data_IF_186404184476
#
_entry.id   IF_186404184476
#
_cell.length_a   1.000
_cell.length_b   1.000
_cell.length_c   1.000
_cell.angle_alpha   90.00
_cell.angle_beta   90.00
_cell.angle_gamma   90.00
#
_symmetry.space_group_name_H-M   'P 1'
#
loop_
_entity.id
_entity.type
_entity.pdbx_description
1 polymer ?
#
# COMPACT_ATOMS: atom_id res chain seq x y z
N UNK A 1 -1.02 23.64 -47.58
CA UNK A 1 -0.88 22.69 -46.98
C UNK A 1 0.00 22.54 -45.70
N UNK A 2 1.09 23.45 -45.74
CA UNK A 2 1.85 23.06 -44.22
C UNK A 2 1.37 23.96 -43.05
N UNK A 3 0.51 25.07 -42.94
CA UNK A 3 0.00 25.43 -41.95
C UNK A 3 -1.05 24.32 -41.11
N UNK A 4 -1.39 23.55 -41.76
CA UNK A 4 -2.51 22.76 -41.54
C UNK A 4 -1.53 21.16 -40.35
N UNK A 5 -0.29 21.49 -40.16
CA UNK A 5 0.77 20.47 -39.61
C UNK A 5 0.51 20.86 -38.30
N UNK A 6 0.50 21.70 -37.61
CA UNK A 6 1.28 22.22 -36.36
C UNK A 6 -0.18 22.21 -35.82
N UNK A 7 -1.25 22.36 -36.21
CA UNK A 7 -2.87 22.06 -35.58
C UNK A 7 -2.78 21.02 -35.35
N UNK A 8 -2.72 19.93 -36.63
CA UNK A 8 -2.99 19.04 -36.24
C UNK A 8 -1.93 17.87 -35.11
N UNK A 9 -0.85 18.01 -34.98
CA UNK A 9 -0.08 18.12 -33.96
C UNK A 9 -0.42 18.46 -32.28
N UNK A 10 -0.65 20.04 -32.32
CA UNK A 10 -1.62 20.28 -31.17
C UNK A 10 -2.64 19.55 -30.41
N UNK A 11 -3.81 19.12 -32.01
CA UNK A 11 -4.78 18.52 -31.52
C UNK A 11 -4.32 16.55 -31.12
N UNK A 12 -3.27 16.43 -31.45
CA UNK A 12 -3.13 14.89 -31.01
C UNK A 12 -2.78 15.03 -29.66
N UNK A 13 -1.82 16.17 -29.52
CA UNK A 13 -1.27 16.03 -28.37
C UNK A 13 -2.26 16.84 -27.01
N UNK A 14 -3.50 17.23 -27.45
CA UNK A 14 -3.88 17.80 -26.13
C UNK A 14 -5.21 16.27 -25.96
N UNK A 15 -5.21 15.46 -27.15
CA UNK A 15 -5.94 14.14 -27.14
C UNK A 15 -5.10 13.13 -26.24
N UNK A 16 -3.84 13.12 -26.41
CA UNK A 16 -2.83 12.21 -25.90
C UNK A 16 -2.48 12.36 -24.27
N UNK A 17 -2.64 14.05 -24.03
CA UNK A 17 -2.75 14.38 -22.52
C UNK A 17 -3.94 14.12 -21.74
N UNK A 18 -5.63 14.60 -22.42
CA UNK A 18 -6.24 14.30 -21.51
C UNK A 18 -6.53 12.76 -21.62
N UNK A 19 -6.47 11.59 -22.65
CA UNK A 19 -6.42 10.31 -22.04
C UNK A 19 -5.51 10.39 -20.84
N UNK A 20 -4.01 10.32 -21.24
CA UNK A 20 -3.11 10.03 -19.93
C UNK A 20 -3.92 10.61 -18.25
N UNK A 21 -4.68 12.13 -18.30
CA UNK A 21 -5.07 12.33 -17.03
C UNK A 21 -6.41 11.99 -16.64
N UNK A 22 -7.27 11.18 -17.85
CA UNK A 22 -8.31 10.24 -17.87
C UNK A 22 -7.85 8.73 -17.16
N UNK A 23 -6.71 8.55 -17.37
CA UNK A 23 -6.20 6.95 -17.27
C UNK A 23 -5.07 7.26 -15.74
N UNK A 24 -4.85 8.39 -15.52
CA UNK A 24 -3.88 8.72 -13.94
C UNK A 24 -5.51 8.99 -12.92
N UNK A 25 -6.15 9.92 -13.46
CA UNK A 25 -7.87 9.77 -12.35
C UNK A 25 -8.05 8.44 -12.10
N UNK A 26 -8.55 7.75 -13.11
CA UNK A 26 -9.45 6.02 -13.08
C UNK A 26 -8.68 5.49 -12.54
N UNK A 27 -7.14 5.79 -12.15
CA UNK A 27 -6.14 4.55 -11.47
C UNK A 27 -5.75 4.99 -10.40
N UNK A 28 -6.25 6.40 -10.07
CA UNK A 28 -6.05 6.90 -8.30
C UNK A 28 -7.36 7.10 -7.73
N UNK A 29 -8.54 6.47 -8.12
CA UNK A 29 -9.76 6.17 -7.40
C UNK A 29 -9.37 4.69 -6.25
N UNK A 30 -9.74 4.81 -5.22
CA UNK A 30 -10.20 3.77 -4.41
C UNK A 30 -11.00 3.00 -4.29
N UNK A 31 -10.62 1.84 -4.21
CA UNK A 31 -11.83 0.79 -4.64
C UNK A 31 -12.24 0.13 -3.62
N UNK A 32 -13.21 0.05 -3.38
CA UNK A 32 -14.20 -0.47 -1.85
C UNK A 32 -14.53 -2.20 -2.31
N UNK A 33 -14.26 -2.47 -1.11
CA UNK A 33 -14.94 -3.64 -0.82
C UNK A 33 -16.34 -4.26 -1.37
N UNK A 34 -17.09 -5.49 -2.13
CA UNK A 34 -18.21 -5.13 -2.52
C UNK A 34 -19.36 -6.29 -1.23
N UNK A 35 -18.32 -6.68 -0.65
CA UNK A 35 -18.84 -7.71 0.19
C UNK A 35 -17.92 -7.27 1.92
N UNK A 36 -17.99 -8.21 2.69
CA UNK A 36 -17.87 -7.94 4.15
C UNK A 36 -16.23 -8.50 4.01
N UNK A 37 -15.30 -7.82 4.52
CA UNK A 37 -13.94 -8.32 4.67
C UNK A 37 -13.32 -7.95 6.49
N UNK A 38 -12.75 -9.25 6.31
CA UNK A 38 -11.71 -8.96 7.24
C UNK A 38 -10.92 -8.88 7.57
N UNK A 39 -9.90 -8.14 7.47
CA UNK A 39 -8.68 -7.85 6.74
C UNK A 39 -7.07 -8.51 7.81
N UNK A 40 -7.42 -9.57 8.68
CA UNK A 40 -6.75 -10.11 9.19
C UNK A 40 -7.48 -10.88 10.23
N UNK A 41 -6.88 -11.58 11.39
CA UNK A 41 -7.42 -12.24 12.90
C UNK A 41 -7.14 -11.64 13.41
N UNK A 42 -7.98 -12.01 14.42
CA UNK A 42 -7.76 -11.09 15.56
C UNK A 42 -6.30 -11.94 16.30
N UNK A 43 -6.39 -13.12 16.58
CA UNK A 43 -4.82 -13.84 16.60
C UNK A 43 -3.87 -13.64 16.57
N UNK A 44 -3.64 -12.86 14.93
CA UNK A 44 -2.72 -12.46 14.16
C UNK A 44 -2.29 -11.19 14.33
N UNK A 45 -2.99 -9.88 14.45
CA UNK A 45 -3.19 -8.18 15.38
C UNK A 45 -2.23 -8.68 16.58
N UNK A 46 -3.02 -9.83 17.40
CA UNK A 46 -2.64 -9.96 18.70
C UNK A 46 -1.20 -9.98 18.76
N UNK A 47 -0.32 -10.96 17.87
CA UNK A 47 1.09 -10.93 17.35
C UNK A 47 1.53 -9.73 16.65
N UNK A 48 0.85 -8.58 16.90
CA UNK A 48 1.59 -7.97 15.83
C UNK A 48 1.10 -7.63 14.61
N UNK A 49 0.45 -8.74 13.82
CA UNK A 49 0.19 -8.42 12.54
C UNK A 49 1.11 -9.13 11.99
N UNK A 50 1.81 -9.79 11.72
CA UNK A 50 3.04 -9.80 11.33
C UNK A 50 3.04 -10.36 10.28
N UNK A 51 1.90 -11.33 9.54
CA UNK A 51 1.37 -12.11 8.54
C UNK A 51 0.05 -11.62 8.50
N UNK A 52 -0.67 -12.03 7.07
CA UNK A 52 -1.89 -11.81 6.73
C UNK A 52 -2.24 -12.74 5.57
N UNK A 53 -2.94 -13.67 5.65
CA UNK A 53 -3.41 -14.40 3.99
C UNK A 53 -4.55 -13.85 3.49
N UNK A 54 -4.73 -13.86 2.29
CA UNK A 54 -5.86 -13.32 1.82
C UNK A 54 -5.60 -14.11 0.38
N UNK A 55 -6.47 -14.74 -0.19
CA UNK A 55 -6.83 -15.64 -1.63
C UNK A 55 -5.81 -16.21 -2.29
N UNK A 56 -5.11 -16.73 -1.07
CA UNK A 56 -3.77 -17.54 -1.69
C UNK A 56 -2.76 -16.98 -1.26
N UNK A 57 -2.67 -15.64 -0.85
CA UNK A 57 -1.32 -14.86 -0.77
C UNK A 57 -1.27 -14.39 0.51
N UNK A 58 -0.12 -14.87 0.86
CA UNK A 58 0.38 -14.57 2.57
C UNK A 58 1.13 -13.29 2.12
N UNK A 59 0.66 -12.11 3.24
CA UNK A 59 1.95 -10.76 3.34
C UNK A 59 2.33 -11.08 4.53
N UNK A 60 3.58 -10.82 4.81
CA UNK A 60 4.36 -10.55 5.85
C UNK A 60 5.56 -9.77 6.09
N UNK A 61 5.86 -9.82 6.82
CA UNK A 61 6.78 -9.29 7.49
C UNK A 61 8.31 -9.73 7.54
N UNK A 62 9.19 -9.98 6.48
CA UNK A 62 10.06 -10.62 6.29
C UNK A 62 11.09 -10.58 7.23
N UNK A 63 11.63 -11.14 8.65
CA UNK A 63 12.79 -11.14 9.38
C UNK A 63 13.86 -11.23 9.13
N UNK A 64 14.15 -11.68 7.71
CA UNK A 64 15.45 -11.93 7.04
C UNK A 64 15.92 -10.55 6.31
N UNK A 65 14.80 -9.57 6.37
CA UNK A 65 15.18 -8.03 5.06
C UNK A 65 14.44 -7.44 6.48
N UNK A 66 14.79 -7.33 7.83
CA UNK A 66 14.38 -5.83 8.16
C UNK A 66 13.27 -5.78 8.76
N UNK A 67 11.98 -7.07 8.93
CA UNK A 67 10.91 -6.51 8.94
C UNK A 67 9.79 -6.24 7.43
N UNK A 68 10.41 -6.06 6.36
CA UNK A 68 10.05 -5.46 5.41
C UNK A 68 9.00 -6.63 4.56
N UNK A 69 8.15 -5.28 4.07
CA UNK A 69 6.74 -6.02 3.56
C UNK A 69 6.80 -7.09 2.40
N UNK A 70 6.74 -8.23 2.19
CA UNK A 70 7.12 -9.00 1.25
C UNK A 70 5.03 -9.82 1.27
N UNK A 71 5.29 -10.92 0.02
CA UNK A 71 4.00 -11.93 -0.20
C UNK A 71 4.80 -12.94 -0.87
N UNK A 72 4.29 -13.80 -0.99
CA UNK A 72 4.52 -15.17 -1.30
C UNK A 72 2.88 -15.68 -1.52
N UNK A 73 2.94 -17.17 -2.07
CA UNK A 73 1.51 -18.04 -1.41
C UNK A 73 1.48 -18.78 -0.72
N UNK A 74 0.82 -19.55 -0.30
CA UNK A 74 0.42 -20.73 0.65
C UNK A 74 1.35 -21.40 0.42
N UNK A 75 2.28 -21.75 -0.38
CA UNK A 75 3.14 -23.19 -0.38
C UNK A 75 4.49 -22.52 0.14
N UNK A 76 4.85 -20.97 0.11
CA UNK A 76 6.41 -20.71 0.03
C UNK A 76 6.90 -20.39 -1.36
N UNK A 77 5.98 -20.20 -2.66
CA UNK A 77 6.75 -19.98 -3.71
C UNK A 77 6.51 -18.35 -4.24
N UNK A 78 6.90 -17.98 -5.56
CA UNK A 78 6.49 -16.79 -5.62
C UNK A 78 7.36 -15.73 -4.66
N UNK A 79 7.96 -15.99 -3.82
CA UNK A 79 8.88 -14.56 -2.78
C UNK A 79 9.07 -13.36 -4.02
N UNK A 80 8.14 -12.46 -3.16
CA UNK A 80 8.30 -10.89 -3.66
C UNK A 80 8.73 -10.30 -2.34
N UNK A 81 9.17 -8.81 -2.51
CA UNK A 81 9.01 -8.13 -1.81
C UNK A 81 8.09 -6.91 -2.32
N UNK A 82 7.34 -6.39 -1.67
CA UNK A 82 6.60 -5.36 -2.02
C UNK A 82 6.85 -4.13 -1.04
N UNK A 83 7.18 -3.98 -0.04
CA UNK A 83 7.92 -2.54 0.17
C UNK A 83 9.12 -2.61 0.77
N UNK A 84 9.82 -1.28 1.23
CA UNK A 84 11.16 -1.04 2.03
C UNK A 84 10.63 -0.82 3.14
N UNK A 85 9.34 -0.41 3.46
CA UNK A 85 8.86 0.11 4.87
C UNK A 85 8.49 -1.33 5.61
N UNK A 86 9.31 -1.29 6.82
CA UNK A 86 9.44 -2.67 8.23
C UNK A 86 7.85 -1.92 8.82
N UNK A 87 6.91 -2.72 8.52
CA UNK A 87 5.89 -3.32 8.51
C UNK A 87 5.32 -4.30 9.96
N UNK A 88 3.72 -3.65 10.17
CA UNK A 88 3.08 -4.55 11.58
C UNK A 88 1.67 -4.47 11.43
N UNK A 89 1.09 -4.96 12.11
CA UNK A 89 -0.28 -4.97 11.39
C UNK A 89 -1.06 -5.19 10.02
N UNK A 90 -0.43 -5.91 9.35
CA UNK A 90 -0.88 -6.28 8.06
C UNK A 90 -2.33 -6.71 8.21
N UNK A 91 -3.19 -6.29 7.09
CA UNK A 91 -4.20 -6.47 7.08
C UNK A 91 -3.99 -6.35 5.69
N UNK A 92 -5.42 -7.16 4.77
CA UNK A 92 -5.56 -7.21 3.40
C UNK A 92 -6.85 -7.06 3.29
N UNK A 93 -7.33 -6.79 1.79
CA UNK A 93 -8.46 -6.76 1.66
C UNK A 93 -8.66 -7.33 -0.05
N UNK A 94 -9.63 -7.12 -0.96
CA UNK A 94 -9.72 -7.97 -2.09
C UNK A 94 -8.64 -6.66 -2.86
N UNK A 95 -8.07 -5.76 -2.59
CA UNK A 95 -7.81 -4.87 -3.57
C UNK A 95 -6.12 -4.15 -3.01
N UNK A 96 -6.12 -3.86 -2.14
CA UNK A 96 -4.86 -3.54 -1.15
C UNK A 96 -4.28 -4.32 0.20
N UNK A 97 -3.01 -4.06 0.35
CA UNK A 97 -2.65 -4.32 1.69
C UNK A 97 -2.59 -3.12 2.80
N UNK A 98 -2.85 -3.14 3.67
CA UNK A 98 -2.93 -1.85 4.93
C UNK A 98 -1.68 -2.23 6.05
N UNK A 99 -0.93 -1.82 6.20
CA UNK A 99 -0.28 -1.71 7.29
C UNK A 99 0.37 -0.56 8.21
N UNK A 100 1.17 -0.91 9.36
CA UNK A 100 1.42 0.14 10.39
C UNK A 100 2.89 0.31 9.74
N UNK A 101 3.21 1.31 9.18
CA UNK A 101 5.08 1.35 8.65
C UNK A 101 5.84 1.86 10.52
N UNK A 102 6.58 1.27 10.55
CA UNK A 102 7.81 1.55 11.86
C UNK A 102 8.91 1.61 11.11
N UNK A 103 9.63 2.37 10.02
CA UNK A 103 10.59 2.76 9.94
C UNK A 103 11.44 3.16 10.93
N UNK A 104 12.59 2.73 11.02
CA UNK A 104 13.81 3.34 12.31
C UNK A 104 14.17 4.94 11.68
N UNK A 105 14.47 5.68 12.50
CA UNK A 105 15.24 6.72 12.64
C UNK A 105 16.76 6.22 12.52
N UNK A 106 17.06 5.90 11.24
CA UNK A 106 18.97 5.84 11.31
C UNK A 106 19.35 7.73 10.97
N UNK A 107 18.40 8.27 11.50
CA UNK A 107 19.10 9.67 11.56
C UNK A 107 19.98 10.58 12.94
N UNK A 108 20.74 11.11 12.42
CA UNK A 108 21.80 12.17 13.53
C UNK A 108 20.75 13.03 13.77
N UNK A 109 19.64 12.80 14.24
CA UNK A 109 18.28 13.87 15.16
C UNK A 109 17.92 13.11 16.17
N UNK A 110 17.48 14.06 17.05
CA UNK A 110 17.04 14.08 18.28
C UNK A 110 16.12 13.18 17.93
N UNK A 111 15.77 12.01 18.95
CA UNK A 111 15.09 10.72 19.28
C UNK A 111 13.59 10.87 19.29
N UNK A 112 13.29 12.62 19.82
CA UNK A 112 11.97 13.47 20.25
C UNK A 112 11.37 13.34 18.80
N UNK A 113 11.52 13.61 17.43
CA UNK A 113 10.95 13.14 16.13
C UNK A 113 10.70 12.08 15.74
N UNK A 114 10.95 10.71 16.80
CA UNK A 114 11.12 9.91 15.40
C UNK A 114 9.79 9.29 15.87
N UNK A 115 8.60 9.97 16.63
CA UNK A 115 7.30 9.28 16.14
C UNK A 115 6.74 9.69 14.98
N UNK A 116 7.09 10.51 13.90
CA UNK A 116 6.47 10.99 12.74
C UNK A 116 6.81 9.13 11.75
N UNK A 117 7.18 8.54 11.91
CA UNK A 117 7.10 7.63 11.20
C UNK A 117 6.38 5.98 11.14
N UNK A 118 6.16 6.29 12.69
CA UNK A 118 4.82 5.33 12.68
C UNK A 118 3.66 5.56 12.18
N UNK A 119 3.47 5.36 10.76
CA UNK A 119 2.02 5.88 9.88
C UNK A 119 0.98 4.97 9.70
N UNK A 120 -0.43 4.59 9.28
CA UNK A 120 -1.26 3.89 8.66
C UNK A 120 -1.04 3.97 7.22
N UNK A 121 -0.41 2.88 6.70
CA UNK A 121 -0.03 3.22 5.02
C UNK A 121 -0.97 1.88 4.27
N UNK A 122 -1.40 2.64 2.78
CA UNK A 122 -1.67 1.38 2.14
C UNK A 122 -1.26 1.14 0.73
N UNK A 123 -0.85 0.02 0.36
CA UNK A 123 0.02 -0.22 -1.31
C UNK A 123 -0.81 -1.21 -2.17
N UNK A 124 -0.81 -1.20 -3.11
CA UNK A 124 -1.53 -2.34 -4.18
C UNK A 124 -0.98 -3.67 -3.81
N UNK A 125 -1.96 -4.58 -4.24
CA UNK A 125 -1.21 -6.06 -3.79
C UNK A 125 0.21 -6.65 -4.45
N UNK A 126 0.08 -6.06 -5.73
CA UNK A 126 1.39 -6.06 -6.43
C UNK A 126 2.36 -5.16 -6.29
N UNK A 127 2.77 -4.50 -4.85
CA UNK A 127 3.80 -3.40 -4.19
C UNK A 127 3.87 -2.19 -4.91
N UNK A 128 3.02 -1.50 -5.94
CA UNK A 128 2.61 -0.13 -6.59
C UNK A 128 1.75 0.73 -5.77
N UNK A 129 1.73 2.15 -5.60
CA UNK A 129 1.17 2.81 -5.47
C UNK A 129 1.12 2.83 -4.05
N UNK A 130 2.30 3.01 -3.67
CA UNK A 130 1.88 3.01 -1.65
C UNK A 130 1.59 4.80 -1.10
N UNK A 131 0.47 4.24 -0.19
CA UNK A 131 -0.25 5.97 -0.12
C UNK A 131 0.18 5.60 1.58
N UNK A 132 0.84 6.75 2.16
CA UNK A 132 0.32 7.03 3.73
C UNK A 132 -1.49 7.71 3.77
N UNK A 133 -2.12 7.16 4.83
CA UNK A 133 -3.40 7.26 4.76
C UNK A 133 -3.67 8.44 5.95
N UNK A 134 -2.45 8.18 7.28
CA UNK A 134 -2.58 9.03 7.85
C UNK A 134 -0.94 8.92 8.85
N UNK A 135 -0.61 10.45 8.88
CA UNK A 135 0.55 10.79 9.63
C UNK A 135 1.15 10.55 11.18
N UNK A 136 -0.29 10.51 11.54
CA UNK A 136 -0.24 10.69 13.04
C UNK A 136 0.79 9.24 13.56
N UNK A 137 1.17 8.96 14.54
CA UNK A 137 1.88 7.75 15.01
C UNK A 137 0.72 6.73 15.59
N UNK A 138 0.62 5.68 14.35
CA UNK A 138 -0.19 4.98 14.64
C UNK A 138 0.18 3.67 15.23
N UNK A 139 -0.25 2.98 16.29
CA UNK A 139 0.41 1.80 17.06
C UNK A 139 -0.13 0.13 16.83
N UNK A 140 -1.81 0.36 16.39
CA UNK A 140 -2.00 -1.20 15.81
C UNK A 140 -3.19 -0.65 14.63
N UNK A 141 -3.57 -1.64 13.40
CA UNK A 141 -4.21 -1.71 12.61
C UNK A 141 -5.25 -2.52 12.47
N UNK A 142 -6.49 -2.51 12.44
CA UNK A 142 -7.49 -3.51 12.17
C UNK A 142 -8.41 -3.20 11.14
N UNK A 143 -8.21 -4.05 9.78
CA UNK A 143 -9.50 -3.61 8.40
C UNK A 143 -11.03 -4.48 9.11
N UNK A 144 -11.62 -3.84 9.23
CA UNK A 144 -13.50 -4.47 9.44
C UNK A 144 -14.32 -3.79 8.19
N UNK A 145 -14.71 -4.73 7.11
CA UNK A 145 -15.41 -4.46 5.92
C UNK A 145 -14.41 -3.17 5.02
N UNK A 146 -14.96 -1.68 4.75
CA UNK A 146 -14.24 -1.10 4.44
C UNK A 146 -13.67 0.09 5.18
N UNK A 147 -13.42 -0.41 6.52
CA UNK A 147 -12.53 0.54 7.37
C UNK A 147 -11.85 0.25 8.34
N UNK A 148 -10.88 1.40 8.47
CA UNK A 148 -9.74 0.97 9.24
C UNK A 148 -9.91 1.45 10.99
N UNK A 149 -9.89 0.51 11.62
CA UNK A 149 -9.53 1.05 13.17
C UNK A 149 -7.85 0.70 13.55
N UNK A 150 -7.09 1.93 14.18
CA UNK A 150 -5.75 2.53 14.17
C UNK A 150 -5.87 3.60 15.25
#
# INVERSE_FOLDING_TARGET
>A
MKKRLPIIIIVVLVVVFAGLGFYSHQKSKIKYNTSYVNGNTAGNLYNAGLFCEKNGTVYFANPDDDYRLYSMDTNGNHLKKLSYDRVMYINADDHYVYYVRNNENNGTGFDFFSYARNSLCRIDQNGENTKILDKDPCLYASLVGNYIYY
#
